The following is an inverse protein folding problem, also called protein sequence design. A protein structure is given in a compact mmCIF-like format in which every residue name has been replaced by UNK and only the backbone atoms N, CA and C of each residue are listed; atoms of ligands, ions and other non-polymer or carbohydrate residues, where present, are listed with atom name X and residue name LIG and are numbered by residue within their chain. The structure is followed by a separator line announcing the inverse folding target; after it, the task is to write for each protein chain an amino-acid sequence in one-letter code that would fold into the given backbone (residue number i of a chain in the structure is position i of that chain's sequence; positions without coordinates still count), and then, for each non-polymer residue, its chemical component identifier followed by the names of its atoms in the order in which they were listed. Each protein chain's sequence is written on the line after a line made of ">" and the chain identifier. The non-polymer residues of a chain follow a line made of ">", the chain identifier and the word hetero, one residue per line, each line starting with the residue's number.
data_IF_823726321439
#
_entry.id   IF_823726321439
#
_cell.length_a   1.000
_cell.length_b   1.000
_cell.length_c   1.000
_cell.angle_alpha   90.00
_cell.angle_beta   90.00
_cell.angle_gamma   90.00
#
_symmetry.space_group_name_H-M   'P 1'
#
loop_
_entity.id
_entity.type
_entity.pdbx_description
1 polymer ?
#
# COMPACT_ATOMS: atom_id res chain seq x y z
N UNK A 1 -13.21 22.83 -1.73
CA UNK A 1 -13.12 21.31 -1.66
C UNK A 1 -12.14 20.76 -2.27
N UNK A 2 -11.54 21.44 -2.88
CA UNK A 2 -10.17 20.98 -3.55
C UNK A 2 -8.98 20.83 -2.47
N UNK A 3 -8.94 21.68 -1.25
CA UNK A 3 -7.93 21.91 -0.03
C UNK A 3 -8.55 20.53 0.63
N UNK A 4 -9.88 19.86 0.73
CA UNK A 4 -10.02 18.13 1.60
C UNK A 4 -9.07 17.04 0.74
N UNK A 5 -9.64 17.62 -0.96
CA UNK A 5 -8.43 16.17 -1.73
C UNK A 5 -7.36 16.31 -1.71
N UNK A 6 -7.08 17.72 -1.66
CA UNK A 6 -5.16 17.46 -1.46
C UNK A 6 -4.81 17.33 -0.38
N UNK A 7 -5.58 17.38 0.88
CA UNK A 7 -4.98 16.85 2.29
C UNK A 7 -5.48 15.24 2.04
N UNK A 8 -6.31 14.23 1.69
CA UNK A 8 -6.66 13.23 1.37
C UNK A 8 -5.57 12.38 0.74
N UNK A 9 -5.82 12.79 -0.70
CA UNK A 9 -4.60 12.10 -0.87
C UNK A 9 -2.85 12.58 -0.39
N UNK A 10 -2.28 13.65 0.09
CA UNK A 10 -1.05 14.17 0.58
C UNK A 10 -1.17 12.77 1.47
N UNK A 11 -2.50 12.92 2.80
CA UNK A 11 -2.12 11.70 3.49
C UNK A 11 -1.78 10.12 3.15
N UNK A 12 -2.80 9.36 1.96
CA UNK A 12 -2.41 8.47 1.14
C UNK A 12 -0.59 8.20 0.66
N UNK A 13 -0.20 9.35 0.19
CA UNK A 13 1.12 9.05 -0.33
C UNK A 13 2.10 9.30 0.84
N UNK A 14 1.81 9.99 1.74
CA UNK A 14 2.78 10.11 3.29
C UNK A 14 2.80 8.31 3.77
N UNK A 15 1.54 8.05 3.79
CA UNK A 15 1.36 6.32 4.23
C UNK A 15 2.06 5.17 3.46
N UNK A 16 2.21 5.78 2.17
CA UNK A 16 3.30 4.74 1.39
C UNK A 16 4.61 5.49 1.85
N UNK A 17 4.75 6.54 2.08
CA UNK A 17 6.56 7.04 1.92
C UNK A 17 6.61 6.22 3.18
N UNK A 18 5.84 6.39 4.53
CA UNK A 18 6.11 5.76 6.10
C UNK A 18 6.32 4.57 6.16
N UNK A 19 5.32 3.44 4.72
CA UNK A 19 5.96 2.50 4.80
C UNK A 19 7.26 2.01 3.83
N UNK A 20 7.29 2.82 3.06
CA UNK A 20 8.70 2.20 2.60
C UNK A 20 9.67 2.59 3.35
N UNK A 21 9.97 3.46 3.56
CA UNK A 21 10.81 4.33 4.45
C UNK A 21 10.90 3.08 5.75
N UNK A 22 10.04 2.51 6.26
CA UNK A 22 9.98 1.32 7.75
C UNK A 22 10.61 0.34 6.90
N UNK A 23 10.14 0.07 5.61
CA UNK A 23 10.67 -1.07 4.87
C UNK A 23 12.26 -0.90 4.43
N UNK A 24 12.58 0.06 4.63
CA UNK A 24 13.90 0.63 4.06
C UNK A 24 14.85 0.27 5.35
N UNK A 25 14.33 0.60 6.79
CA UNK A 25 14.98 0.44 8.06
C UNK A 25 15.09 -0.97 8.17
N UNK A 26 14.34 -1.62 8.01
CA UNK A 26 13.78 -3.36 8.91
C UNK A 26 14.53 -3.75 7.80
N UNK A 27 14.42 -3.86 6.68
CA UNK A 27 14.68 -4.94 5.63
C UNK A 27 15.81 -5.57 5.83
N UNK A 28 16.96 -4.57 5.77
CA UNK A 28 18.62 -4.99 5.84
C UNK A 28 18.66 -5.70 6.80
N UNK A 29 18.08 -5.14 7.84
CA UNK A 29 18.26 -6.11 9.36
C UNK A 29 17.54 -7.48 9.60
N UNK A 30 16.27 -7.24 8.68
CA UNK A 30 16.00 -8.55 8.76
C UNK A 30 16.95 -9.85 7.80
N UNK A 31 17.28 -8.82 6.50
CA UNK A 31 18.25 -9.99 5.62
C UNK A 31 19.04 -10.16 6.03
N UNK A 32 20.06 -9.55 7.04
CA UNK A 32 21.30 -9.68 7.37
C UNK A 32 21.60 -11.12 8.88
N UNK A 33 20.33 -10.75 9.39
CA UNK A 33 20.14 -11.20 10.55
C UNK A 33 19.53 -12.69 10.70
N UNK A 34 18.40 -13.13 9.53
CA UNK A 34 17.60 -14.34 9.88
C UNK A 34 17.70 -15.27 8.34
N UNK A 35 18.17 -14.73 7.05
CA UNK A 35 18.35 -15.00 6.16
C UNK A 35 19.15 -15.39 4.86
N UNK A 36 20.01 -14.11 5.03
CA UNK A 36 21.51 -14.12 3.98
C UNK A 36 21.55 -15.07 2.59
N UNK A 37 20.09 -15.29 2.18
CA UNK A 37 20.08 -15.83 0.41
C UNK A 37 18.93 -15.48 -0.02
N UNK A 38 18.93 -15.45 -1.08
CA UNK A 38 18.07 -14.95 -2.37
C UNK A 38 16.65 -15.10 -2.07
N UNK A 39 15.93 -16.55 -1.55
CA UNK A 39 14.53 -17.36 -0.69
C UNK A 39 14.65 -15.92 0.12
N UNK A 40 15.64 -15.81 1.09
CA UNK A 40 15.01 -14.97 2.16
C UNK A 40 15.00 -13.65 1.95
N UNK A 41 15.27 -13.25 0.62
CA UNK A 41 15.13 -11.87 0.27
C UNK A 41 13.66 -11.84 -0.71
N UNK A 42 13.13 -12.78 -1.30
CA UNK A 42 11.47 -13.40 -1.41
C UNK A 42 10.43 -13.02 -0.01
N UNK A 43 10.95 -13.96 0.62
CA UNK A 43 10.04 -14.10 2.04
C UNK A 43 9.84 -13.01 2.47
N UNK A 44 11.06 -11.82 2.68
CA UNK A 44 10.78 -10.73 3.50
C UNK A 44 10.00 -9.62 2.64
N UNK A 45 10.31 -9.79 1.01
CA UNK A 45 9.45 -8.55 0.38
C UNK A 45 8.39 -9.12 0.08
N UNK A 46 7.78 -10.11 0.19
CA UNK A 46 6.29 -10.99 0.56
C UNK A 46 5.88 -10.17 1.85
N UNK A 47 5.98 -10.62 2.63
CA UNK A 47 6.11 -9.85 4.29
C UNK A 47 6.15 -8.40 4.37
N UNK A 48 6.79 -7.60 3.80
CA UNK A 48 6.57 -6.22 3.37
C UNK A 48 5.67 -5.80 3.04
N UNK A 49 5.40 -6.52 1.55
CA UNK A 49 3.87 -6.41 0.70
C UNK A 49 2.35 -6.13 1.67
N UNK A 50 2.24 -7.49 2.06
CA UNK A 50 1.45 -7.88 3.02
C UNK A 50 1.31 -6.68 3.91
N UNK A 51 2.35 -6.21 4.90
CA UNK A 51 2.26 -5.51 5.39
C UNK A 51 2.11 -4.03 5.03
N UNK A 52 2.75 -3.54 3.93
CA UNK A 52 1.77 -2.61 3.06
C UNK A 52 0.55 -2.38 2.90
N UNK A 53 -0.18 -4.03 2.21
CA UNK A 53 -1.13 -3.47 1.82
C UNK A 53 -2.42 -3.80 3.38
N UNK A 54 -2.15 -3.58 4.23
CA UNK A 54 -2.59 -3.86 5.53
C UNK A 54 -2.36 -2.19 5.79
N UNK A 55 -1.21 -1.65 5.56
CA UNK A 55 -1.26 -0.21 6.07
C UNK A 55 -2.04 0.90 5.10
N UNK A 56 -2.20 0.99 3.70
CA UNK A 56 -2.90 1.56 2.96
C UNK A 56 -4.35 1.01 2.54
N UNK A 57 -4.19 -0.38 3.30
CA UNK A 57 -5.64 -0.58 3.57
C UNK A 57 -6.46 0.52 4.65
N UNK A 58 -5.95 -0.40 5.58
CA UNK A 58 -6.26 0.91 7.46
C UNK A 58 -6.04 2.36 6.79
N UNK A 59 -5.64 2.89 6.16
CA UNK A 59 -5.33 4.19 5.93
C UNK A 59 -6.50 4.90 5.16
N UNK A 60 -6.80 4.20 4.04
CA UNK A 60 -8.00 3.78 3.15
C UNK A 60 -9.33 4.33 4.33
N UNK A 61 -9.55 2.86 4.73
CA UNK A 61 -10.73 2.68 5.59
C UNK A 61 -10.93 3.93 6.69
N UNK A 62 -9.88 4.54 7.64
CA UNK A 62 -9.72 5.85 8.30
C UNK A 62 -10.43 6.96 7.56
N UNK A 63 -10.08 7.10 6.39
CA UNK A 63 -10.46 8.04 5.30
C UNK A 63 -11.98 7.83 5.11
N UNK A 64 -12.86 6.89 4.78
CA UNK A 64 -14.02 6.48 4.73
C UNK A 64 -15.04 6.60 5.61
N UNK A 65 -13.91 6.26 6.87
CA UNK A 65 -14.82 6.59 7.99
C UNK A 65 -15.24 7.67 8.49
N UNK A 66 -14.75 8.76 8.25
CA UNK A 66 -15.11 10.15 8.44
C UNK A 66 -15.80 10.47 7.28
N UNK A 67 -15.98 10.60 6.01
CA UNK A 67 -16.30 11.16 5.13
C UNK A 67 -18.06 10.32 5.03
N UNK A 68 -18.12 9.26 5.94
CA UNK A 68 -19.39 9.08 5.92
C UNK A 68 -20.50 9.63 7.36
N UNK A 69 -19.49 10.00 7.98
CA UNK A 69 -19.91 10.91 9.33
C UNK A 69 -20.90 12.50 8.88
N UNK A 70 -22.22 11.97 9.18
CA UNK A 70 -22.95 13.16 8.74
C UNK A 70 -22.95 14.16 9.19
N UNK A 71 -22.34 15.03 9.66
CA UNK A 71 -21.43 16.43 9.36
C UNK A 71 -20.22 16.46 8.88
N UNK A 72 -20.07 15.31 7.74
CA UNK A 72 -18.83 15.28 6.85
C UNK A 72 -19.44 16.40 5.66
N UNK A 73 -18.61 17.42 5.23
CA UNK A 73 -19.22 18.42 4.52
C UNK A 73 -18.73 18.21 2.52
N UNK A 74 -18.03 16.71 2.87
CA UNK A 74 -17.91 15.78 1.63
C UNK A 74 -18.32 14.35 1.69
N UNK A 75 -19.24 14.69 0.47
CA UNK A 75 -20.04 13.06 -0.02
C UNK A 75 -18.67 11.97 -0.08
N UNK A 76 -19.15 10.69 0.79
CA UNK A 76 -18.40 9.56 0.19
C UNK A 76 -19.17 8.89 -1.25
N UNK A 77 -18.21 8.64 -1.67
CA UNK A 77 -18.42 7.62 -2.92
C UNK A 77 -17.29 6.60 -3.34
N UNK A 78 -17.66 5.68 -4.03
CA UNK A 78 -17.27 4.15 -3.60
C UNK A 78 -15.55 4.27 -4.84
N UNK A 79 -15.48 5.04 -5.81
CA UNK A 79 -14.24 5.56 -6.49
C UNK A 79 -13.43 6.46 -6.00
N UNK A 80 -13.85 7.03 -4.70
CA UNK A 80 -12.66 7.96 -3.97
C UNK A 80 -11.80 7.31 -3.48
N UNK A 81 -11.89 6.02 -3.33
CA UNK A 81 -10.79 4.92 -2.72
C UNK A 81 -9.76 4.92 -3.90
N UNK A 82 -10.15 4.94 -5.35
CA UNK A 82 -8.84 5.23 -6.50
C UNK A 82 -8.51 5.97 -6.95
N UNK A 83 -9.41 7.41 -6.68
CA UNK A 83 -8.86 8.39 -6.80
C UNK A 83 -8.03 9.35 -5.80
N UNK A 84 -7.66 9.06 -4.79
CA UNK A 84 -6.66 9.26 -3.30
C UNK A 84 -5.86 8.27 -3.74
N UNK A 85 -5.15 7.44 -4.48
CA UNK A 85 -4.42 6.49 -4.72
C UNK A 85 -3.81 7.15 -6.53
N UNK A 86 -4.62 8.02 -7.29
CA UNK A 86 -3.66 9.32 -8.25
C UNK A 86 -2.30 9.52 -7.65
N UNK A 87 -2.13 10.44 -6.79
CA UNK A 87 -1.07 10.96 -6.84
C UNK A 87 0.19 9.83 -6.53
N UNK A 88 0.06 9.34 -5.95
CA UNK A 88 1.07 8.06 -5.67
C UNK A 88 1.50 7.33 -6.95
N UNK A 89 0.49 6.74 -7.36
CA UNK A 89 0.98 5.88 -8.81
C UNK A 89 1.60 6.97 -9.77
N UNK A 90 1.20 8.43 -10.07
CA UNK A 90 1.64 9.50 -10.96
C UNK A 90 3.14 9.78 -9.94
N UNK A 91 3.70 9.88 -9.40
CA UNK A 91 4.71 9.64 -8.82
C UNK A 91 5.08 8.63 -8.84
N UNK A 92 5.26 7.00 -8.93
CA UNK A 92 5.58 6.05 -9.01
C UNK A 92 5.92 5.71 -10.81
N UNK A 93 5.20 6.21 -11.46
CA UNK A 93 5.33 6.33 -12.97
C UNK A 93 6.48 7.44 -13.30
N UNK A 94 6.22 8.34 -12.56
CA UNK A 94 7.33 9.47 -13.16
C UNK A 94 8.55 9.08 -12.48
N UNK A 95 8.95 8.24 -11.49
CA UNK A 95 10.37 7.26 -11.31
C UNK A 95 10.36 6.52 -11.98
N UNK A 96 9.53 5.49 -12.45
CA UNK A 96 9.57 4.51 -13.35
C UNK A 96 10.45 4.75 -14.72
N UNK A 97 9.60 6.63 -15.20
CA UNK A 97 10.31 6.85 -16.19
C UNK A 97 11.58 7.47 -16.63
N UNK A 98 12.00 8.26 -14.71
CA UNK A 98 13.49 8.80 -14.70
C UNK A 98 14.72 7.13 -14.69
N UNK A 99 13.60 6.25 -14.33
CA UNK A 99 14.58 5.18 -14.20
C UNK A 99 14.86 4.45 -15.15
N UNK A 100 13.90 4.46 -15.97
CA UNK A 100 14.04 3.61 -17.71
C UNK A 100 15.11 4.97 -18.27
N UNK A 101 14.53 5.96 -18.21
CA UNK A 101 15.80 6.81 -19.07
C UNK A 101 17.28 7.16 -18.71
N UNK A 102 17.20 6.72 -17.53
CA UNK A 102 18.82 6.55 -17.16
C UNK A 102 19.75 5.64 -17.49
N UNK A 103 18.66 4.80 -18.13
CA UNK A 103 19.13 3.08 -18.90
C UNK A 103 19.76 3.71 -20.09
N UNK A 104 18.31 4.30 -21.07
CA UNK A 104 18.40 4.33 -22.26
C UNK A 104 19.62 5.85 -22.63
N UNK A 105 19.56 6.93 -21.94
CA UNK A 105 19.87 8.04 -22.28
C UNK A 105 21.42 7.83 -21.85
N UNK A 106 22.46 8.15 -22.69
CA UNK A 106 23.92 8.45 -22.91
C UNK A 106 24.01 9.85 -22.35
N UNK A 107 24.76 10.21 -21.19
CA UNK A 107 24.99 11.76 -20.99
C UNK A 107 26.30 11.87 -22.26
N UNK A 108 26.44 12.94 -22.59
CA UNK A 108 28.23 13.10 -23.27
C UNK A 108 29.59 12.81 -21.59
N UNK A 109 29.21 13.61 -20.67
CA UNK A 109 29.81 13.33 -19.72
C UNK A 109 29.69 11.93 -18.77
N UNK A 110 30.51 11.17 -19.16
CA UNK A 110 30.55 10.03 -18.12
C UNK A 110 30.40 10.06 -16.43
N UNK A 111 31.13 10.89 -16.16
CA UNK A 111 30.60 11.44 -14.30
C UNK A 111 29.33 11.45 -14.15
N UNK A 112 28.55 12.72 -15.37
CA UNK A 112 27.41 13.26 -14.90
C UNK A 112 26.42 11.69 -14.75
N UNK A 113 26.73 10.85 -16.04
CA UNK A 113 25.82 9.54 -16.08
C UNK A 113 25.80 8.90 -14.78
N UNK A 114 26.71 8.65 -14.58
CA UNK A 114 26.72 7.52 -13.35
C UNK A 114 26.42 8.00 -11.93
N UNK A 115 26.71 9.64 -11.77
CA UNK A 115 25.66 9.72 -10.94
C UNK A 115 24.21 10.36 -10.67
N UNK A 116 23.47 10.04 -12.18
CA UNK A 116 22.23 10.44 -12.40
C UNK A 116 21.56 9.34 -12.28
N UNK A 117 22.21 8.15 -12.49
CA UNK A 117 21.74 6.52 -12.76
C UNK A 117 21.94 6.17 -11.34
N UNK A 118 22.87 6.57 -10.39
CA UNK A 118 23.17 6.36 -9.00
C UNK A 118 22.00 6.92 -7.87
N UNK A 119 21.69 8.08 -9.06
CA UNK A 119 20.34 9.15 -7.92
C UNK A 119 19.15 8.64 -8.02
N UNK A 120 18.97 8.25 -9.77
CA UNK A 120 17.74 8.02 -9.95
C UNK A 120 17.13 6.54 -9.38
N UNK A 121 18.44 5.50 -9.54
CA UNK A 121 18.07 4.31 -9.02
C UNK A 121 17.89 3.92 -7.73
N UNK A 122 18.68 4.95 -6.51
CA UNK A 122 18.54 4.71 -5.03
C UNK A 122 16.96 5.26 -4.82
N UNK A 123 16.79 6.38 -5.55
CA UNK A 123 14.97 6.87 -5.12
C UNK A 123 14.02 5.88 -6.05
N UNK A 124 14.09 5.45 -6.71
CA UNK A 124 13.33 4.58 -7.29
C UNK A 124 13.24 3.33 -6.56
N UNK A 125 14.27 2.70 -5.98
CA UNK A 125 14.47 1.75 -5.06
C UNK A 125 13.87 1.75 -3.73
N UNK A 126 13.72 2.96 -2.86
CA UNK A 126 13.88 3.27 -2.02
C UNK A 126 12.05 3.71 -1.98
N UNK A 127 11.60 3.83 -3.07
CA UNK A 127 9.99 4.34 -3.21
C UNK A 127 9.41 2.54 -3.66
N UNK A 128 9.83 2.29 -3.97
CA UNK A 128 9.29 0.08 -3.83
C UNK A 128 9.78 -0.71 -3.30
N UNK A 129 10.73 -0.18 -2.19
CA UNK A 129 11.47 -1.18 -1.25
C UNK A 129 10.83 -2.74 -0.93
N UNK A 130 9.57 -2.09 -0.42
CA UNK A 130 8.48 -3.48 0.35
C UNK A 130 8.44 -4.07 -1.02
N UNK A 131 9.02 -3.83 -2.54
CA UNK A 131 8.58 -4.92 -3.33
C UNK A 131 9.69 -5.28 -3.82
N UNK A 132 11.15 -4.67 -3.60
CA UNK A 132 12.58 -4.95 -4.01
C UNK A 132 13.31 -6.47 -4.22
N UNK A 133 12.80 -7.55 -3.84
CA UNK A 133 13.21 -8.91 -3.49
C UNK A 133 12.10 -9.76 -4.47
N UNK A 134 11.36 -9.15 -4.87
CA UNK A 134 10.81 -9.17 -6.84
C UNK A 134 11.34 -8.71 -7.74
N UNK A 135 12.25 -7.96 -7.76
CA UNK A 135 13.01 -7.27 -9.06
C UNK A 135 13.82 -7.74 -9.36
N UNK A 136 14.70 -8.18 -8.21
CA UNK A 136 15.64 -8.96 -7.95
C UNK A 136 15.97 -10.32 -8.63
N UNK A 137 14.35 -11.27 -8.87
CA UNK A 137 14.20 -12.65 -9.57
C UNK A 137 15.06 -12.96 -10.92
N UNK A 138 15.40 -13.75 -10.74
CA UNK A 138 16.22 -14.14 -11.97
C UNK A 138 14.89 -14.63 -13.23
N UNK A 139 13.70 -15.54 -12.61
CA UNK A 139 12.29 -15.52 -13.52
C UNK A 139 11.58 -14.80 -13.49
N UNK A 140 11.79 -14.15 -15.14
CA UNK A 140 10.64 -13.54 -15.66
C UNK A 140 9.52 -12.82 -14.55
N UNK A 141 8.91 -14.22 -14.59
CA UNK A 141 7.67 -14.17 -14.38
C UNK A 141 7.47 -13.91 -12.72
N UNK A 142 8.61 -13.73 -12.00
CA UNK A 142 8.53 -13.27 -10.76
C UNK A 142 9.15 -11.47 -11.03
N UNK A 143 9.74 -11.36 -11.77
CA UNK A 143 10.09 -10.02 -12.07
C UNK A 143 8.84 -8.75 -12.75
N UNK A 144 8.00 -9.59 -13.49
CA UNK A 144 6.81 -8.94 -13.74
C UNK A 144 5.53 -8.72 -12.93
N UNK A 145 5.76 -9.72 -11.96
CA UNK A 145 5.24 -9.11 -10.10
C UNK A 145 5.44 -8.09 -9.81
N UNK A 146 6.63 -8.13 -9.54
CA UNK A 146 7.38 -6.84 -8.96
C UNK A 146 6.78 -5.46 -9.73
N UNK A 147 6.33 -5.62 -11.16
CA UNK A 147 5.65 -3.93 -11.27
C UNK A 147 4.41 -4.14 -11.16
N UNK A 148 3.46 -5.58 -11.22
CA UNK A 148 2.01 -5.76 -10.86
C UNK A 148 2.05 -5.13 -9.42
N UNK A 149 2.94 -5.47 -8.67
CA UNK A 149 2.89 -4.84 -7.17
C UNK A 149 2.98 -3.64 -7.02
N UNK A 150 4.04 -3.05 -7.99
CA UNK A 150 4.35 -1.34 -7.59
C UNK A 150 3.14 -1.11 -8.40
N UNK A 151 2.49 -1.22 -9.39
CA UNK A 151 1.08 -0.06 -9.71
C UNK A 151 0.03 -0.93 -9.19
N UNK A 152 -0.84 -2.06 -9.03
CA UNK A 152 -1.61 -2.61 -8.50
C UNK A 152 -1.79 -2.29 -7.10
N UNK A 153 -0.68 -2.65 -6.16
CA UNK A 153 -1.05 -2.36 -4.87
C UNK A 153 -1.64 -1.25 -3.50
N UNK A 154 -0.82 -0.62 -4.77
CA UNK A 154 -1.54 0.97 -3.80
C UNK A 154 -3.08 1.47 -4.47
N UNK A 155 -4.04 1.46 -5.18
CA UNK A 155 -4.98 1.45 -5.77
C UNK A 155 -5.87 0.51 -5.46
N UNK A 156 -5.51 -0.93 -5.61
CA UNK A 156 -6.22 -1.72 -5.19
C UNK A 156 -6.33 -1.93 -3.75
N UNK A 157 -5.79 -1.72 -2.69
CA UNK A 157 -6.19 -1.72 -1.17
C UNK A 157 -6.41 -0.33 -0.84
N UNK A 158 -6.02 0.38 -1.62
CA UNK A 158 -7.01 2.07 -1.14
C UNK A 158 -8.23 1.75 -1.54
N UNK A 159 -8.64 0.83 -2.58
CA UNK A 159 -10.12 0.92 -2.75
C UNK A 159 -10.60 0.21 -1.69
N UNK A 160 -10.10 -0.92 -1.99
CA UNK A 160 -10.51 -2.02 -1.10
C UNK A 160 -11.38 -1.38 0.73
N UNK A 161 -10.01 -0.79 0.85
CA UNK A 161 -10.00 0.05 2.35
C UNK A 161 -11.01 1.10 2.38
N UNK A 162 -11.30 2.32 1.44
CA UNK A 162 -12.26 3.04 1.17
C UNK A 162 -13.52 2.38 1.09
N UNK A 163 -13.69 1.70 0.56
CA UNK A 163 -15.05 0.28 0.62
C UNK A 163 -15.95 -0.09 1.24
N UNK A 164 -14.60 -1.09 2.09
CA UNK A 164 -15.20 -1.25 3.58
C UNK A 164 -15.22 -0.14 4.76
N UNK A 165 -14.79 0.74 4.53
CA UNK A 165 -15.04 2.08 5.74
C UNK A 165 -16.37 2.26 4.86
N UNK A 166 -16.34 2.80 4.04
CA UNK A 166 -18.07 3.31 3.40
C UNK A 166 -18.94 2.39 4.23
N UNK A 167 -18.60 0.80 3.91
CA UNK A 167 -20.43 -0.31 4.77
C UNK A 167 -19.87 -0.18 5.85
N UNK A 168 -18.71 0.32 7.04
CA UNK A 168 -18.69 -0.18 8.55
C UNK A 168 -18.13 -1.60 8.28
N UNK A 169 -17.45 -2.34 7.55
CA UNK A 169 -17.14 -3.52 7.24
C UNK A 169 -15.91 -3.77 8.11
N UNK A 170 -15.64 -4.04 9.44
CA UNK A 170 -14.73 -4.17 10.21
C UNK A 170 -14.46 -5.79 10.08
N UNK A 171 -13.19 -6.37 9.15
CA UNK A 171 -13.08 -7.33 8.81
C UNK A 171 -12.51 -8.46 9.73
N UNK A 172 -11.34 -7.30 10.21
CA UNK A 172 -10.87 -8.22 11.81
C UNK A 172 -12.09 -8.27 12.37
N UNK A 173 -12.55 -7.74 12.77
CA UNK A 173 -13.69 -7.90 14.19
C UNK A 173 -14.71 -9.06 13.46
N UNK A 174 -15.28 -8.76 12.27
CA UNK A 174 -16.30 -9.83 11.87
C UNK A 174 -15.47 -11.25 12.19
N UNK A 175 -14.15 -11.15 11.18
CA UNK A 175 -13.20 -12.73 11.64
C UNK A 175 -13.10 -13.26 12.77
N UNK A 176 -12.44 -12.40 13.54
CA UNK A 176 -12.36 -12.83 14.93
C UNK A 176 -13.33 -13.24 15.68
N UNK A 177 -14.44 -12.09 15.43
CA UNK A 177 -15.58 -12.35 16.82
C UNK A 177 -16.73 -13.68 16.14
N UNK A 178 -16.15 -14.15 15.08
CA UNK A 178 -16.84 -15.30 14.87
C UNK A 178 -15.82 -16.98 14.99
N UNK A 179 -14.81 -16.42 14.99
CA UNK A 179 -13.41 -17.09 15.72
C UNK A 179 -13.66 -17.17 17.32
N UNK A 180 -14.10 -16.22 18.11
CA UNK A 180 -13.88 -16.32 19.51
C UNK A 180 -15.54 -16.13 20.31
N UNK A 181 -16.54 -15.58 19.31
CA UNK A 181 -17.54 -15.48 19.90
C UNK A 181 -18.26 -16.17 19.24
N UNK A 182 -18.44 -17.59 20.08
CA UNK A 182 -20.05 -18.61 19.18
C UNK A 182 -20.71 -17.03 19.61
N UNK A 183 -21.94 -17.09 18.56
CA UNK A 183 -22.87 -16.22 19.02
C UNK A 183 -23.53 -16.74 19.71
N UNK A 184 -24.05 -16.60 21.06
CA UNK A 184 -25.01 -17.40 21.98
C UNK A 184 -26.42 -17.23 20.88
N UNK A 185 -26.40 -18.26 20.58
CA UNK A 185 -28.34 -18.32 19.82
C UNK A 185 -29.13 -17.38 20.56
N UNK A 186 -29.66 -16.67 20.09
CA UNK A 186 -30.86 -15.63 20.78
C UNK A 186 -31.58 -16.70 21.14
N UNK A 187 -32.18 -16.68 22.55
CA UNK A 187 -32.71 -17.38 23.39
C UNK A 187 -34.40 -16.30 22.71
N UNK A 188 -35.02 -17.28 22.40
CA UNK A 188 -36.75 -17.12 21.77
C UNK A 188 -37.35 -16.58 22.85
N UNK A 189 -37.00 -16.54 24.37
CA UNK A 189 -37.53 -16.33 25.61
C UNK A 189 -37.96 -14.48 25.86
N UNK A 190 -37.20 -13.84 24.83
CA UNK A 190 -37.63 -12.22 25.10
C UNK A 190 -39.12 -11.85 24.04
N UNK A 191 -39.52 -12.35 23.42
CA UNK A 191 -40.87 -12.02 22.93
C UNK A 191 -41.97 -12.82 23.49
N UNK A 192 -41.67 -13.27 24.41
CA UNK A 192 -43.15 -14.09 25.56
C UNK A 192 -43.57 -12.85 26.62
N UNK A 193 -43.20 -11.84 26.91
CA UNK A 193 -43.33 -11.21 28.38
C UNK A 193 -44.00 -10.22 27.76
N UNK A 194 -44.17 -9.59 26.34
CA UNK A 194 -45.18 -8.00 26.31
C UNK A 194 -46.59 -8.76 24.93
N UNK A 195 -47.01 -9.35 25.93
CA UNK A 195 -48.59 -9.90 25.61
C UNK A 195 -49.50 -9.39 26.82
#
# INVERSE_FOLDING_TARGET
>A
MVKHYLKVCLKMTSAHVVVQLFSLALGPLVFYIILGSRTGWYIMSAALSVAYAIWVYSTAYKIAGKDIKSYSQHKAYIAKGLVIAVPTLLITLILTLLYDFSFYHQFTDYDMQMRFEFIVRNVFMGWNFSFEGFRSAADGTVRMLYWVLCYAMMPVFSFLGYWAGMNRYEFGYNFFSKLVYKTPAKTDKENKSLK
#
